data_IF_545236073257
#
_entry.id   IF_545236073257
#
_cell.length_a   1.000
_cell.length_b   1.000
_cell.length_c   1.000
_cell.angle_alpha   90.00
_cell.angle_beta   90.00
_cell.angle_gamma   90.00
#
_symmetry.space_group_name_H-M   'P 1'
#
loop_
_entity.id
_entity.type
_entity.pdbx_description
1 polymer ?
#
# COMPACT_ATOMS: atom_id res chain seq x y z
N UNK A 1 6.59 4.88 -7.19
CA UNK A 1 6.05 3.99 -7.45
C UNK A 1 4.84 4.91 -8.19
N UNK A 2 4.19 4.11 -9.12
CA UNK A 2 3.36 4.69 -9.89
C UNK A 2 1.76 3.59 -9.65
N UNK A 3 0.84 4.05 -9.68
CA UNK A 3 -0.44 3.26 -9.32
C UNK A 3 -1.25 3.91 -10.16
N UNK A 4 -1.87 2.97 -11.39
CA UNK A 4 -3.39 3.05 -11.86
C UNK A 4 -4.75 2.39 -11.90
N UNK A 5 -5.58 2.90 -11.51
CA UNK A 5 -6.87 1.78 -11.62
C UNK A 5 -7.63 2.08 -12.97
N UNK A 6 -7.32 1.41 -14.32
CA UNK A 6 -8.19 0.96 -15.33
C UNK A 6 -10.03 0.04 -15.35
N UNK A 7 -10.76 1.14 -14.99
CA UNK A 7 -12.25 0.87 -14.96
C UNK A 7 -12.88 1.07 -16.77
N UNK A 8 -14.14 0.39 -16.80
CA UNK A 8 -14.52 0.38 -18.05
C UNK A 8 -15.46 1.79 -18.36
N UNK A 9 -15.19 2.76 -17.67
CA UNK A 9 -15.87 3.93 -18.02
C UNK A 9 -14.49 5.06 -17.48
N UNK A 10 -13.41 4.45 -17.70
CA UNK A 10 -12.34 5.55 -17.64
C UNK A 10 -11.17 5.37 -16.43
N UNK A 11 -10.27 5.88 -16.44
CA UNK A 11 -8.93 5.32 -15.71
C UNK A 11 -8.43 6.76 -14.63
N UNK A 12 -8.27 6.15 -13.26
CA UNK A 12 -7.63 6.49 -11.67
C UNK A 12 -6.21 6.40 -12.04
N UNK A 13 -5.32 7.75 -11.47
CA UNK A 13 -3.92 7.38 -11.75
C UNK A 13 -3.35 8.17 -10.23
N UNK A 14 -2.55 7.41 -9.32
CA UNK A 14 -2.01 8.35 -8.52
C UNK A 14 -0.95 9.42 -9.33
N UNK A 15 -1.08 10.69 -8.81
CA UNK A 15 -0.12 11.37 -9.23
C UNK A 15 1.14 11.33 -8.16
N UNK A 16 2.86 11.66 -8.97
CA UNK A 16 3.65 11.46 -8.27
C UNK A 16 3.58 12.71 -6.93
N UNK A 17 3.77 12.39 -6.01
CA UNK A 17 4.10 13.44 -4.86
C UNK A 17 5.00 14.73 -5.40
N UNK A 18 3.86 15.87 -5.65
CA UNK A 18 5.15 17.14 -6.18
C UNK A 18 5.67 17.83 -4.38
N UNK A 19 7.32 17.94 -4.02
CA UNK A 19 7.56 18.91 -3.50
C UNK A 19 7.01 20.50 -3.54
N UNK A 20 6.53 20.80 -5.14
CA UNK A 20 6.70 21.77 -5.81
C UNK A 20 7.17 21.96 -7.37
N UNK A 21 6.98 22.34 -8.39
CA UNK A 21 7.63 22.58 -9.69
C UNK A 21 8.62 23.96 -9.92
N UNK A 22 9.74 23.86 -10.51
CA UNK A 22 9.77 24.94 -11.32
C UNK A 22 10.00 25.60 -12.47
N UNK A 23 9.38 26.57 -13.01
CA UNK A 23 10.06 27.00 -14.97
C UNK A 23 10.80 26.89 -14.52
N UNK A 24 11.78 26.48 -16.10
CA UNK A 24 12.74 26.58 -16.21
C UNK A 24 12.95 26.41 -17.50
N UNK A 25 13.64 27.42 -18.77
CA UNK A 25 14.03 27.10 -19.92
C UNK A 25 12.75 26.79 -21.00
N UNK A 26 11.29 27.46 -20.33
CA UNK A 26 10.38 26.98 -21.16
C UNK A 26 9.90 25.74 -20.47
N UNK A 27 10.37 24.95 -19.82
CA UNK A 27 9.91 23.71 -18.75
C UNK A 27 9.04 23.74 -18.06
N UNK A 28 8.47 22.63 -17.42
CA UNK A 28 7.83 22.65 -16.20
C UNK A 28 9.05 21.52 -15.30
N UNK A 29 10.28 21.77 -14.23
CA UNK A 29 10.70 20.80 -13.67
C UNK A 29 9.99 20.30 -12.39
N UNK A 30 10.10 19.09 -11.85
CA UNK A 30 9.81 18.89 -10.69
C UNK A 30 10.75 18.12 -10.01
N UNK A 31 10.76 18.31 -8.84
CA UNK A 31 11.79 17.59 -7.89
C UNK A 31 11.28 16.36 -7.54
N UNK A 32 11.93 15.00 -7.62
CA UNK A 32 11.67 13.62 -7.42
C UNK A 32 12.18 13.10 -6.22
N UNK A 33 11.42 12.82 -4.89
CA UNK A 33 11.95 12.10 -3.55
C UNK A 33 13.08 11.48 -3.73
N UNK A 34 14.25 11.50 -3.33
CA UNK A 34 15.45 10.71 -3.73
C UNK A 34 15.40 9.39 -3.09
N UNK A 35 14.96 9.05 -1.76
CA UNK A 35 14.60 7.92 -1.21
C UNK A 35 13.21 7.49 -0.77
N UNK A 36 12.62 6.16 -0.47
CA UNK A 36 11.57 5.97 -0.62
C UNK A 36 11.32 6.54 1.26
N UNK A 37 11.72 6.89 1.95
CA UNK A 37 11.56 7.32 2.98
C UNK A 37 11.08 8.53 3.30
N UNK A 38 11.66 9.46 2.62
CA UNK A 38 10.87 10.79 2.19
C UNK A 38 9.57 10.86 1.57
N UNK A 39 9.75 9.33 0.89
CA UNK A 39 8.22 9.09 -0.05
C UNK A 39 7.11 8.86 0.74
N UNK A 40 7.40 8.43 1.82
CA UNK A 40 6.51 8.09 2.73
C UNK A 40 6.55 8.03 4.07
N UNK A 41 7.21 9.30 4.16
CA UNK A 41 7.37 10.07 5.83
C UNK A 41 6.14 10.04 6.41
N UNK A 42 4.84 10.40 5.89
CA UNK A 42 3.84 10.65 6.36
C UNK A 42 3.16 9.60 6.91
N UNK A 43 2.28 8.90 5.49
CA UNK A 43 2.32 7.77 5.71
C UNK A 43 2.89 6.64 7.21
N UNK A 44 4.03 6.95 7.46
CA UNK A 44 4.76 6.13 8.51
C UNK A 44 3.80 6.66 10.10
N UNK A 45 4.04 8.39 9.59
CA UNK A 45 3.36 8.76 10.99
C UNK A 45 1.96 8.56 11.03
N UNK A 46 1.11 8.44 10.20
CA UNK A 46 -0.06 8.29 10.55
C UNK A 46 -0.83 6.80 10.50
N UNK A 47 0.37 5.79 10.17
CA UNK A 47 0.22 4.36 10.79
C UNK A 47 0.36 4.17 11.75
N UNK A 48 1.61 4.91 12.15
CA UNK A 48 2.04 4.71 14.19
C UNK A 48 1.19 5.53 15.08
N UNK A 49 0.72 6.88 14.62
CA UNK A 49 -0.31 7.59 15.17
C UNK A 49 -1.71 6.46 15.57
N UNK A 50 -1.85 6.01 14.07
CA UNK A 50 -3.62 5.06 14.50
C UNK A 50 -3.30 4.30 15.49
N UNK A 51 -2.10 3.71 15.11
CA UNK A 51 -2.11 1.87 15.87
C UNK A 51 -1.85 2.81 17.34
N UNK A 52 -1.29 3.53 18.20
CA UNK A 52 -1.03 4.37 19.33
C UNK A 52 -2.34 4.25 19.80
N UNK A 53 -3.22 5.65 18.71
CA UNK A 53 -4.45 5.50 19.22
C UNK A 53 -5.59 4.51 19.17
N UNK A 54 -5.30 3.34 18.56
CA UNK A 54 -5.80 2.18 18.82
C UNK A 54 -5.54 1.24 19.96
N UNK A 55 -4.40 1.28 20.29
CA UNK A 55 -4.52 0.87 21.65
C UNK A 55 -4.63 1.41 22.91
N UNK A 56 -4.86 2.96 23.23
CA UNK A 56 -5.32 3.52 24.39
C UNK A 56 -7.16 3.38 24.19
N UNK A 57 -7.59 2.83 22.95
CA UNK A 57 -8.92 2.43 23.41
C UNK A 57 -9.45 1.23 23.19
N UNK A 58 -8.00 0.27 23.39
CA UNK A 58 -8.18 -1.44 23.41
C UNK A 58 -8.77 -1.74 22.83
N UNK A 59 -8.65 -1.37 21.35
CA UNK A 59 -8.71 -1.74 20.05
C UNK A 59 -7.83 -1.92 19.06
N UNK A 60 -7.67 -2.54 17.86
CA UNK A 60 -6.41 -3.16 16.84
C UNK A 60 -6.86 -2.34 15.78
N UNK A 61 -6.24 -1.83 14.72
CA UNK A 61 -6.22 -1.23 13.60
C UNK A 61 -5.45 -1.66 12.42
N UNK A 62 -5.38 -0.96 11.01
CA UNK A 62 -4.61 -1.25 10.12
C UNK A 62 -4.61 -2.81 9.28
N UNK A 63 -3.75 -3.10 8.76
CA UNK A 63 -3.08 -4.25 8.49
C UNK A 63 -2.83 -5.55 9.00
N UNK A 64 -3.71 -6.45 9.12
CA UNK A 64 -3.47 -7.33 10.66
C UNK A 64 -2.73 -8.56 9.65
N UNK A 65 -2.78 -9.38 10.58
CA UNK A 65 -1.79 -11.11 10.31
C UNK A 65 -2.44 -11.76 8.87
N UNK A 66 -3.25 -11.66 8.95
CA UNK A 66 -3.98 -12.44 7.10
C UNK A 66 -3.28 -11.47 6.69
N UNK A 67 -3.14 -10.20 6.37
CA UNK A 67 -3.15 -9.21 5.26
C UNK A 67 -1.10 -9.49 5.21
N UNK A 68 -0.58 -9.66 5.97
CA UNK A 68 0.49 -10.04 6.17
C UNK A 68 0.99 -11.61 5.68
N UNK A 69 0.44 -12.52 6.20
CA UNK A 69 -0.04 -13.97 5.33
C UNK A 69 -0.33 -13.60 3.82
N UNK A 70 -1.16 -13.54 3.40
CA UNK A 70 -1.93 -13.05 2.06
C UNK A 70 -0.36 -12.34 1.01
N UNK A 71 0.21 -11.07 1.25
CA UNK A 71 1.17 -10.70 1.02
C UNK A 71 2.37 -11.75 0.89
N UNK A 72 2.98 -12.25 2.00
CA UNK A 72 3.76 -13.28 1.99
C UNK A 72 3.69 -14.65 0.76
N UNK A 73 2.29 -15.20 0.30
CA UNK A 73 1.91 -15.93 -0.22
C UNK A 73 1.68 -15.33 -1.75
N UNK A 74 1.51 -14.17 -1.67
CA UNK A 74 1.84 -13.57 -3.21
C UNK A 74 3.15 -13.93 -3.60
N UNK A 75 4.57 -13.00 -2.92
CA UNK A 75 5.53 -12.89 -2.57
C UNK A 75 6.19 -14.12 -2.83
N UNK A 76 6.03 -15.11 -1.99
CA UNK A 76 6.46 -16.37 -2.57
C UNK A 76 6.11 -17.16 -3.89
N UNK A 77 4.31 -17.08 -4.50
CA UNK A 77 4.17 -17.05 -5.56
C UNK A 77 4.87 -16.48 -6.94
N UNK A 78 5.90 -15.46 -6.32
CA UNK A 78 6.24 -14.23 -7.54
C UNK A 78 7.52 -14.99 -7.36
N UNK A 79 7.88 -14.96 -7.12
CA UNK A 79 9.76 -15.67 -6.72
C UNK A 79 9.28 -17.28 -7.59
N UNK A 80 8.36 -17.95 -7.35
CA UNK A 80 8.19 -19.37 -7.95
C UNK A 80 8.04 -19.18 -9.24
N UNK A 81 6.95 -17.94 -9.87
CA UNK A 81 7.14 -17.99 -11.21
C UNK A 81 8.33 -17.17 -11.83
N UNK A 82 9.14 -17.78 -11.65
CA UNK A 82 10.23 -16.89 -12.56
C UNK A 82 10.57 -18.37 -14.12
N UNK A 83 10.04 -18.01 -15.01
CA UNK A 83 10.28 -18.88 -16.20
C UNK A 83 8.79 -19.32 -16.74
N UNK A 84 7.58 -19.64 -15.10
CA UNK A 84 6.70 -20.41 -16.13
C UNK A 84 5.41 -19.57 -14.37
N UNK A 85 4.17 -19.67 -14.77
CA UNK A 85 2.79 -19.14 -14.54
C UNK A 85 2.83 -19.79 -13.13
N UNK A 86 2.27 -19.42 -12.13
CA UNK A 86 2.31 -19.67 -10.96
C UNK A 86 0.89 -18.72 -10.53
N UNK A 87 0.11 -20.07 -9.91
CA UNK A 87 -1.05 -19.41 -8.99
C UNK A 87 -0.63 -19.39 -7.67
N UNK A 88 -1.22 -18.49 -7.47
CA UNK A 88 -1.24 -17.85 -6.36
C UNK A 88 -2.32 -18.51 -4.77
N UNK A 89 -2.11 -19.54 -3.97
CA UNK A 89 -3.12 -20.20 -3.51
C UNK A 89 -3.22 -19.72 -1.90
N UNK A 90 -4.07 -18.96 -1.32
CA UNK A 90 -4.54 -18.55 -0.34
C UNK A 90 -5.52 -19.70 0.55
N UNK A 91 -4.99 -19.68 2.01
CA UNK A 91 -5.76 -20.32 2.33
C UNK A 91 -7.61 -19.90 2.90
N UNK A 92 -8.51 -20.16 3.12
CA UNK A 92 -9.58 -19.53 3.63
C UNK A 92 -9.49 -18.30 4.77
N UNK A 93 -9.71 -17.16 4.52
CA UNK A 93 -9.66 -16.35 5.31
C UNK A 93 -10.36 -16.53 6.75
N UNK A 94 -10.06 -16.67 8.11
CA UNK A 94 -10.42 -17.00 9.10
C UNK A 94 -11.30 -16.00 9.55
N UNK A 95 -12.73 -15.88 9.86
CA UNK A 95 -13.90 -14.95 10.50
C UNK A 95 -13.25 -13.99 11.49
N UNK A 96 -11.70 -14.38 12.41
CA UNK A 96 -11.61 -13.83 13.05
C UNK A 96 -10.71 -12.53 12.88
N UNK A 97 -10.54 -12.60 11.36
CA UNK A 97 -10.20 -11.76 10.41
C UNK A 97 -11.18 -10.74 9.46
N UNK A 98 -12.34 -11.06 9.27
CA UNK A 98 -13.29 -11.11 8.32
C UNK A 98 -13.63 -9.61 8.27
N UNK A 99 -13.55 -8.20 9.40
CA UNK A 99 -13.73 -7.20 9.48
C UNK A 99 -14.99 -7.01 10.28
N UNK A 100 -16.01 -8.07 10.73
CA UNK A 100 -16.87 -7.83 11.63
C UNK A 100 -16.42 -8.00 13.25
N UNK A 101 -16.35 -6.80 13.80
CA UNK A 101 -16.59 -6.65 14.92
C UNK A 101 -17.22 -6.79 15.46
N UNK A 102 -17.29 -7.93 16.51
CA UNK A 102 -18.11 -8.21 17.40
C UNK A 102 -18.79 -7.52 18.10
N UNK A 103 -20.46 -7.45 18.66
CA UNK A 103 -21.45 -6.39 18.82
C UNK A 103 -20.94 -6.03 20.52
#
# INVERSE_FOLDING_TARGET
MRCEVVGTTGTVALEAPTTGAVALDGGRVQALPMDWQARFAQAYVDELQDWVDAVHRGTATGPSAWDGYAATAVAEAAVASRGSRTMVDLAERPALYSGESSP
#
